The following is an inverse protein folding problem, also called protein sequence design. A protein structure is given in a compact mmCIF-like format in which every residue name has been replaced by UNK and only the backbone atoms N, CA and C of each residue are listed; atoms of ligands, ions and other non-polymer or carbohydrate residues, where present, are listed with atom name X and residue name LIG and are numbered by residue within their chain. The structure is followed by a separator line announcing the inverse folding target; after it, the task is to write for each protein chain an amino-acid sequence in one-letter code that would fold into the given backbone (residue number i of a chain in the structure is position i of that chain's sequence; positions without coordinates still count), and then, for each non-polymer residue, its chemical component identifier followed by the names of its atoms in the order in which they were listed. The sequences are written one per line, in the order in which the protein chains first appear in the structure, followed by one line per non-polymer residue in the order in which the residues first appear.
data_IF_606125061153
#
_entry.id   IF_606125061153
#
_cell.length_a   1.000
_cell.length_b   1.000
_cell.length_c   1.000
_cell.angle_alpha   90.00
_cell.angle_beta   90.00
_cell.angle_gamma   90.00
#
_symmetry.space_group_name_H-M   'P 1'
#
loop_
_entity.id
_entity.type
_entity.pdbx_description
1 polymer ?
#
# COMPACT_ATOMS: atom_id res chain seq x y z
N UNK A 1 1.67 -11.40 0.01
CA UNK A 1 1.33 -10.51 -1.64
C UNK A 1 -0.15 -9.86 -1.16
N UNK A 2 -1.36 -9.02 -1.75
CA UNK A 2 -1.89 -8.76 -1.30
C UNK A 2 -2.32 -9.37 -2.83
N UNK A 3 -3.84 -10.15 -2.75
CA UNK A 3 -4.27 -11.23 -4.07
C UNK A 3 -5.48 -9.71 -4.93
N UNK A 4 -5.12 -8.48 -4.88
CA UNK A 4 -5.60 -7.04 -4.97
C UNK A 4 -5.20 -6.85 -6.62
N UNK A 5 -5.70 -6.20 -7.32
CA UNK A 5 -4.64 -5.77 -8.25
C UNK A 5 -4.10 -4.54 -8.65
N UNK A 6 -2.86 -4.38 -8.98
CA UNK A 6 -2.04 -2.95 -9.08
C UNK A 6 -3.05 -2.12 -9.74
N UNK A 7 -3.23 -1.09 -9.01
CA UNK A 7 -3.46 0.39 -9.27
C UNK A 7 -2.43 1.18 -9.83
N UNK A 8 -2.29 2.17 -10.26
CA UNK A 8 -1.44 3.27 -11.19
C UNK A 8 -1.38 4.29 -9.53
N UNK A 9 -0.30 4.47 -9.16
CA UNK A 9 0.47 5.60 -7.94
C UNK A 9 -0.44 6.66 -8.36
N UNK A 10 -0.89 7.01 -8.51
CA UNK A 10 -1.27 8.51 -8.62
C UNK A 10 -2.41 9.32 -7.68
N UNK A 11 -2.72 10.53 -7.65
CA UNK A 11 -3.48 11.27 -6.62
C UNK A 11 -4.65 10.60 -6.87
N UNK A 12 -5.46 10.32 -8.22
CA UNK A 12 -6.57 9.97 -8.08
C UNK A 12 -6.82 8.77 -7.48
N UNK A 13 -5.99 8.08 -7.54
CA UNK A 13 -5.81 6.39 -6.79
C UNK A 13 -5.78 6.55 -5.64
N UNK A 14 -4.67 7.78 -4.85
CA UNK A 14 -4.67 7.74 -3.46
C UNK A 14 -6.33 8.51 -2.82
N UNK A 15 -6.72 9.15 -3.72
CA UNK A 15 -7.92 9.69 -3.06
C UNK A 15 -9.21 8.51 -2.79
N UNK A 16 -8.91 7.35 -3.32
CA UNK A 16 -9.54 6.13 -2.99
C UNK A 16 -8.99 5.63 -1.72
N UNK A 17 -8.22 5.58 -1.24
CA UNK A 17 -7.43 5.34 -0.04
C UNK A 17 -8.33 5.85 1.58
N UNK A 18 -8.89 4.90 2.27
CA UNK A 18 -9.42 5.27 3.16
C UNK A 18 -8.26 6.40 4.30
N UNK A 19 -9.20 7.37 5.17
CA UNK A 19 -8.35 7.40 6.43
C UNK A 19 -7.93 6.59 6.89
N UNK A 20 -7.13 5.89 7.45
CA UNK A 20 -7.20 4.27 7.97
C UNK A 20 -6.07 3.63 7.66
N UNK A 21 -5.86 3.07 8.83
CA UNK A 21 -5.09 1.88 9.08
C UNK A 21 -5.34 0.99 8.22
N UNK A 22 -3.96 0.51 7.32
CA UNK A 22 -3.98 -0.48 6.48
C UNK A 22 -2.46 -1.12 6.03
N UNK A 23 -2.37 -2.04 5.40
CA UNK A 23 -1.15 -2.83 5.02
C UNK A 23 -1.10 -2.28 3.14
N UNK A 24 -0.27 -1.75 2.84
CA UNK A 24 -0.26 -1.16 1.52
C UNK A 24 0.82 -2.01 0.72
N UNK A 25 0.97 -2.17 -0.96
CA UNK A 25 2.10 -2.47 -1.33
C UNK A 25 2.77 -1.60 -2.70
N UNK A 26 3.47 -1.40 -2.92
CA UNK A 26 4.19 -0.63 -3.47
C UNK A 26 5.02 -1.36 -4.98
N UNK A 27 4.72 -1.07 -6.35
CA UNK A 27 4.67 -2.08 -7.37
C UNK A 27 5.82 -0.84 -8.30
N UNK A 28 6.48 -1.21 -8.94
CA UNK A 28 7.41 -0.65 -10.53
C UNK A 28 6.25 -0.39 -11.40
N UNK A 29 6.46 -0.23 -12.59
CA UNK A 29 5.32 -0.29 -13.89
C UNK A 29 5.71 -1.51 -14.59
N UNK A 30 6.20 -2.56 -14.37
CA UNK A 30 6.13 -4.29 -14.17
C UNK A 30 5.25 -5.05 -13.28
N UNK A 31 4.96 -3.89 -12.65
CA UNK A 31 4.25 -4.49 -11.25
C UNK A 31 4.99 -5.37 -10.29
N UNK A 32 6.39 -5.38 -10.66
CA UNK A 32 6.92 -5.96 -9.73
C UNK A 32 7.45 -5.00 -7.73
N UNK A 33 7.32 -6.09 -6.68
CA UNK A 33 7.42 -5.07 -5.88
C UNK A 33 8.49 -4.68 -5.44
N UNK A 34 8.35 -3.63 -4.95
CA UNK A 34 9.34 -2.61 -4.90
C UNK A 34 9.39 -1.98 -3.34
N UNK A 35 8.54 -1.97 -2.49
CA UNK A 35 8.10 -1.41 -1.29
C UNK A 35 6.57 -1.67 -0.85
N UNK A 36 6.79 -2.06 0.59
CA UNK A 36 4.94 -2.68 1.23
C UNK A 36 5.81 -1.82 2.57
N UNK A 37 4.46 -1.65 3.47
CA UNK A 37 4.29 -1.15 4.75
C UNK A 37 3.16 -1.09 5.05
N UNK A 38 2.97 -0.62 6.55
CA UNK A 38 1.35 -0.55 7.34
C UNK A 38 1.80 0.97 7.91
N UNK A 39 0.40 1.27 8.21
CA UNK A 39 0.35 3.07 8.25
C UNK A 39 -0.90 3.56 7.85
N UNK A 40 -1.21 4.47 8.25
CA UNK A 40 -2.45 5.47 7.17
C UNK A 40 -2.55 5.86 6.30
N UNK A 41 -3.36 4.24 5.55
CA UNK A 41 -3.42 4.55 4.16
C UNK A 41 -3.04 5.47 3.37
N UNK A 42 -3.83 6.52 3.63
CA UNK A 42 -3.87 7.88 2.82
C UNK A 42 -2.73 8.48 2.83
N UNK A 43 -1.89 8.85 3.95
CA UNK A 43 -0.96 9.91 4.28
C UNK A 43 0.51 8.62 3.77
N UNK A 44 0.47 7.96 3.97
CA UNK A 44 1.79 6.76 3.57
C UNK A 44 1.70 7.01 2.05
N UNK A 45 0.32 6.60 1.55
CA UNK A 45 0.37 6.45 0.05
C UNK A 45 0.84 8.16 -0.60
N UNK A 46 0.65 8.96 -0.10
CA UNK A 46 1.52 10.72 -0.11
C UNK A 46 2.47 10.86 -0.37
N UNK A 47 3.17 10.23 0.63
CA UNK A 47 4.65 10.04 0.98
C UNK A 47 5.12 9.90 -0.10
N UNK A 48 4.82 7.96 -0.21
CA UNK A 48 5.23 7.16 -1.38
C UNK A 48 4.87 8.02 -3.04
N UNK A 49 3.92 8.75 -3.23
CA UNK A 49 4.20 9.23 -4.34
C UNK A 49 5.04 10.73 -4.47
N UNK A 50 5.11 11.20 -3.65
CA UNK A 50 5.75 12.68 -3.50
C UNK A 50 7.25 12.19 -3.06
N UNK A 51 8.18 11.00 -2.68
CA UNK A 51 9.35 10.81 -2.46
C UNK A 51 9.73 9.56 -3.03
N UNK A 52 8.94 8.57 -2.87
CA UNK A 52 9.19 7.41 -3.95
C UNK A 52 9.46 6.89 -5.29
N UNK A 53 9.61 5.65 -5.75
CA UNK A 53 9.82 5.73 -7.08
C UNK A 53 8.96 4.64 -7.48
N UNK A 54 7.85 4.21 -7.19
CA UNK A 54 6.95 3.70 -7.00
C UNK A 54 5.65 3.90 -8.58
N UNK A 55 5.78 3.16 -9.26
CA UNK A 55 4.30 3.54 -10.08
C UNK A 55 2.98 2.93 -9.84
N UNK A 56 3.32 1.90 -9.19
CA UNK A 56 1.80 0.88 -8.55
C UNK A 56 1.74 1.01 -7.58
N UNK A 57 0.17 0.88 -6.91
CA UNK A 57 0.08 0.27 -5.31
C UNK A 57 -1.28 -0.38 -5.42
N UNK A 58 -0.98 -1.07 -4.43
CA UNK A 58 -2.35 -1.81 -3.58
C UNK A 58 -2.47 -1.55 -2.62
N UNK A 59 -3.98 -1.78 -1.62
CA UNK A 59 -3.95 -1.91 -0.31
C UNK A 59 -4.86 -2.86 0.33
N UNK A 60 -4.73 -2.88 1.59
CA UNK A 60 -6.32 -3.73 2.28
C UNK A 60 -6.03 -2.65 3.81
N UNK A 61 -6.95 -2.47 4.11
CA UNK A 61 -7.66 -1.34 4.87
C UNK A 61 -7.47 -2.78 6.37
N UNK A 62 -7.10 -2.14 7.32
CA UNK A 62 -6.81 -2.83 8.60
C UNK A 62 -8.10 -1.44 9.50
N UNK A 63 -8.97 -2.42 10.41
CA UNK A 63 -9.23 -1.95 11.78
C UNK A 63 -8.49 -1.27 13.01
N UNK A 64 -7.01 -1.55 13.01
CA UNK A 64 -6.23 -0.83 14.27
C UNK A 64 -4.63 -1.01 12.90
N UNK A 65 -4.08 -0.78 13.79
CA UNK A 65 -2.15 -1.09 13.56
C UNK A 65 -1.81 -1.70 13.76
N UNK A 66 -2.57 -3.07 14.96
CA UNK A 66 -1.81 -4.39 14.67
C UNK A 66 -2.77 -5.34 14.32
N UNK A 67 -3.87 -4.62 13.47
CA UNK A 67 -4.50 -5.73 12.56
C UNK A 67 -3.69 -4.87 11.24
N UNK A 68 -3.34 -4.17 10.79
CA UNK A 68 -2.41 -4.19 9.18
C UNK A 68 -1.21 -4.38 9.92
N UNK A 69 -0.38 -4.68 10.46
CA UNK A 69 0.59 -5.53 10.93
C UNK A 69 0.50 -6.96 10.78
N UNK A 70 -0.38 -7.76 11.65
CA UNK A 70 -1.12 -8.89 11.34
C UNK A 70 -1.01 -9.04 9.73
N UNK A 71 -1.55 -7.97 8.60
CA UNK A 71 -1.79 -8.59 7.48
C UNK A 71 -0.59 -8.11 6.65
N UNK A 72 0.47 -7.74 7.36
CA UNK A 72 1.77 -7.60 6.35
C UNK A 72 2.27 -8.55 6.61
N UNK A 73 2.28 -9.54 8.44
CA UNK A 73 3.13 -10.89 8.41
C UNK A 73 2.36 -11.53 7.54
N UNK A 74 0.64 -12.29 7.03
CA UNK A 74 0.21 -12.82 6.32
C UNK A 74 0.56 -12.32 4.80
N UNK A 75 1.55 -11.31 4.74
CA UNK A 75 1.72 -11.29 3.09
C UNK A 75 3.07 -11.21 3.16
N UNK A 76 4.03 -11.31 4.01
CA UNK A 76 5.60 -11.54 3.77
C UNK A 76 5.11 -13.10 3.37
N UNK A 77 6.17 -13.15 2.14
CA UNK A 77 6.48 -14.25 2.32
C UNK A 77 7.79 -14.42 2.81
N UNK A 78 8.06 -15.81 3.72
CA UNK A 78 9.41 -16.04 4.23
C UNK A 78 10.39 -16.65 3.41
#
# INVERSE_FOLDING_TARGET
MLRKRWEPLETRTIGKAPEAYGYYELGDADGDLVGRGVGVLRDELKEALAYGDAERVRWERATSLDHAERLADEHDPA
#
